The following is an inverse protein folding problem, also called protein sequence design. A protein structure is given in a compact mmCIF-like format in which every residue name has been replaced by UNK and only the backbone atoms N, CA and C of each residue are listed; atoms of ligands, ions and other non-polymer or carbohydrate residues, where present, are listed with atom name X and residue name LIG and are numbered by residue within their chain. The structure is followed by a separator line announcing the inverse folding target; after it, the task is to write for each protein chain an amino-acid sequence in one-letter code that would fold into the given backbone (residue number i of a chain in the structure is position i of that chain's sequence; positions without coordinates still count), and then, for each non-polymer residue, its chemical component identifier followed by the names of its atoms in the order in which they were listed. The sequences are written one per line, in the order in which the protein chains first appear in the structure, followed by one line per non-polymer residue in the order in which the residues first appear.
data_IF_347743990553
#
_entry.id   IF_347743990553
#
_cell.length_a   1.000
_cell.length_b   1.000
_cell.length_c   1.000
_cell.angle_alpha   90.00
_cell.angle_beta   90.00
_cell.angle_gamma   90.00
#
_symmetry.space_group_name_H-M   'P 1'
#
loop_
_entity.id
_entity.type
_entity.pdbx_description
1 polymer ?
#
# COMPACT_ATOMS: atom_id res chain seq x y z
N UNK A 1 -6.00 -11.44 25.02
CA UNK A 1 -4.93 -11.89 23.81
C UNK A 1 -4.28 -10.27 23.52
N UNK A 2 -3.15 -10.37 23.02
CA UNK A 2 -2.53 -9.04 22.22
C UNK A 2 -2.88 -8.99 20.85
N UNK A 3 -3.26 -7.67 20.26
CA UNK A 3 -3.63 -7.94 19.24
C UNK A 3 -2.73 -7.19 18.25
N UNK A 4 -3.05 -8.27 16.94
CA UNK A 4 -2.14 -7.76 16.12
C UNK A 4 -1.65 -6.51 15.85
N UNK A 5 -0.32 -6.37 15.28
CA UNK A 5 0.19 -5.45 14.92
C UNK A 5 0.89 -6.06 13.76
N UNK A 6 0.59 -5.03 12.21
CA UNK A 6 0.98 -4.47 10.99
C UNK A 6 1.80 -3.40 10.81
N UNK A 7 3.08 -3.39 10.91
CA UNK A 7 4.29 -2.30 11.34
C UNK A 7 4.66 -1.74 9.70
N UNK A 8 4.40 -2.50 8.64
CA UNK A 8 4.62 -2.09 7.57
C UNK A 8 3.77 -1.92 6.42
N UNK A 9 2.56 -0.89 6.32
CA UNK A 9 1.35 -0.97 5.54
C UNK A 9 1.93 0.34 4.57
N UNK A 10 1.98 0.24 3.30
CA UNK A 10 1.64 1.17 2.42
C UNK A 10 0.47 0.68 1.97
N UNK A 11 -0.83 1.74 1.70
CA UNK A 11 -2.13 1.60 1.37
C UNK A 11 -2.30 1.55 -0.17
N UNK A 12 -2.95 0.45 -0.79
CA UNK A 12 -3.40 0.03 -1.70
C UNK A 12 -4.65 0.84 -2.14
N UNK A 13 -4.32 2.02 -1.98
CA UNK A 13 -5.64 3.04 -2.90
C UNK A 13 -5.29 4.17 -3.91
N UNK A 14 -5.88 4.13 -5.00
CA UNK A 14 -5.68 4.45 -5.99
C UNK A 14 -4.84 6.04 -5.58
N UNK A 15 -5.04 6.95 -4.61
CA UNK A 15 -3.91 7.86 -4.66
C UNK A 15 -2.86 8.34 -4.18
N UNK A 16 -3.38 6.69 -3.12
CA UNK A 16 -1.70 6.44 -2.63
C UNK A 16 -0.65 5.78 -3.64
N UNK A 17 -1.18 4.62 -4.40
CA UNK A 17 -0.43 4.13 -5.47
C UNK A 17 -0.14 4.95 -6.60
N UNK A 18 -0.50 5.85 -6.88
CA UNK A 18 -0.42 7.21 -8.02
C UNK A 18 0.47 7.57 -7.61
N UNK A 19 0.70 8.58 -6.07
CA UNK A 19 1.78 9.20 -5.90
C UNK A 19 3.49 8.78 -5.49
N UNK A 20 3.14 7.55 -4.75
CA UNK A 20 4.34 6.54 -4.50
C UNK A 20 5.02 5.76 -5.75
N UNK A 21 4.21 5.25 -6.69
CA UNK A 21 4.74 4.40 -7.92
C UNK A 21 4.74 5.07 -8.96
N UNK A 22 3.73 6.09 -9.34
CA UNK A 22 4.01 7.09 -9.94
C UNK A 22 4.23 6.25 -11.73
N UNK A 23 5.08 6.57 -12.34
CA UNK A 23 5.80 6.29 -13.53
C UNK A 23 6.08 4.86 -13.42
N UNK A 24 6.73 4.65 -12.31
CA UNK A 24 7.12 3.31 -11.70
C UNK A 24 6.10 2.19 -11.72
N UNK A 25 5.19 2.29 -12.26
CA UNK A 25 3.89 1.20 -11.65
C UNK A 25 3.77 0.32 -12.73
N UNK A 26 3.60 0.25 -13.97
CA UNK A 26 3.82 -0.32 -14.95
C UNK A 26 4.92 -1.31 -14.93
N UNK A 27 6.48 -0.64 -14.50
CA UNK A 27 7.57 -1.44 -14.75
C UNK A 27 8.00 -2.18 -13.32
N UNK A 28 7.15 -1.75 -12.38
CA UNK A 28 6.76 -2.72 -10.90
C UNK A 28 6.13 -3.92 -11.36
N UNK A 29 4.71 -3.65 -11.99
CA UNK A 29 3.93 -4.89 -12.31
C UNK A 29 4.63 -5.77 -13.62
N UNK A 30 5.52 -5.26 -14.30
CA UNK A 30 5.84 -6.31 -15.39
C UNK A 30 7.27 -7.08 -14.69
N UNK A 31 7.82 -6.79 -13.85
CA UNK A 31 9.06 -7.04 -12.97
C UNK A 31 8.39 -7.64 -12.22
N UNK A 32 7.69 -7.98 -11.00
CA UNK A 32 6.66 -8.52 -10.32
C UNK A 32 5.93 -9.76 -10.92
N UNK A 33 5.41 -9.32 -12.20
CA UNK A 33 4.29 -10.09 -12.63
C UNK A 33 2.84 -10.66 -12.01
N UNK A 34 2.52 -9.18 -11.94
CA UNK A 34 1.22 -8.99 -11.12
C UNK A 34 0.90 -7.79 -10.93
N UNK A 35 -0.51 -7.39 -10.82
CA UNK A 35 -1.05 -6.04 -11.25
C UNK A 35 -0.93 -5.86 -9.75
N UNK A 36 -0.82 -4.67 -9.25
CA UNK A 36 -1.59 -3.70 -8.08
C UNK A 36 -3.32 -3.63 -7.98
N UNK A 37 -3.90 -4.85 -6.68
CA UNK A 37 -5.10 -5.02 -6.83
C UNK A 37 -5.39 -3.45 -5.57
N UNK A 38 -5.84 -2.61 -6.71
CA UNK A 38 -6.63 -1.05 -5.43
C UNK A 38 -7.80 -2.26 -4.54
N UNK A 39 -7.89 -0.93 -3.44
CA UNK A 39 -9.04 -1.06 -2.56
C UNK A 39 -9.29 0.79 -2.22
N UNK A 40 -10.43 0.92 -1.89
CA UNK A 40 -11.39 1.82 -1.43
C UNK A 40 -10.74 1.74 0.60
N UNK A 41 -10.65 2.84 1.41
CA UNK A 41 -10.23 3.04 2.16
C UNK A 41 -11.26 2.16 3.31
N UNK A 42 -12.32 2.29 3.15
CA UNK A 42 -13.58 1.70 3.34
C UNK A 42 -13.75 -0.11 3.91
N UNK A 43 -12.73 -0.58 2.48
CA UNK A 43 -12.55 -1.73 2.56
C UNK A 43 -11.32 -2.67 3.15
N UNK A 44 -10.33 -1.47 3.03
CA UNK A 44 -9.11 -1.89 4.11
C UNK A 44 -9.72 -1.71 5.37
N UNK A 45 -10.20 -0.78 5.65
CA UNK A 45 -10.50 -0.79 7.27
C UNK A 45 -11.19 -1.77 7.39
N UNK A 46 -12.01 -2.35 7.19
CA UNK A 46 -13.14 -3.67 7.00
C UNK A 46 -12.38 -4.62 7.30
N UNK A 47 -11.46 -5.12 6.36
CA UNK A 47 -10.37 -6.52 6.66
C UNK A 47 -9.35 -6.22 7.50
N UNK A 48 -8.99 -5.06 8.47
CA UNK A 48 -8.32 -4.63 9.74
C UNK A 48 -9.12 -5.20 10.98
N UNK A 49 -10.74 -4.76 10.52
CA UNK A 49 -11.54 -4.93 11.71
C UNK A 49 -11.67 -6.35 11.85
N UNK A 50 -11.85 -6.99 10.50
CA UNK A 50 -12.07 -8.67 10.72
C UNK A 50 -11.05 -9.79 11.53
N UNK A 51 -9.84 -9.11 11.15
CA UNK A 51 -8.68 -9.29 11.29
C UNK A 51 -8.34 -8.87 13.01
N UNK A 52 -9.09 -8.46 13.57
CA UNK A 52 -8.30 -7.89 15.09
C UNK A 52 -7.02 -7.11 15.22
N UNK A 53 -6.82 -6.37 14.10
CA UNK A 53 -5.38 -5.91 13.74
C UNK A 53 -5.37 -4.76 13.55
N UNK A 54 -4.16 -3.52 14.15
CA UNK A 54 -3.65 -2.43 13.63
C UNK A 54 -2.82 -2.11 12.63
N UNK A 55 -3.01 -1.64 11.54
CA UNK A 55 -1.64 -1.16 11.01
C UNK A 55 -1.01 0.68 11.23
N UNK A 56 0.26 0.54 11.16
CA UNK A 56 1.02 1.49 11.17
C UNK A 56 1.13 1.70 9.57
N UNK A 57 0.71 3.13 9.47
CA UNK A 57 1.20 3.35 8.09
C UNK A 57 2.17 4.14 7.76
N UNK A 58 3.06 3.59 6.46
CA UNK A 58 4.21 4.01 6.66
C UNK A 58 3.56 4.81 4.78
N UNK A 59 3.91 6.11 4.96
CA UNK A 59 4.08 7.00 3.67
C UNK A 59 5.34 6.62 2.24
N UNK A 60 5.36 6.32 1.41
CA UNK A 60 6.65 6.28 0.61
C UNK A 60 7.12 7.22 -0.52
N UNK A 61 7.51 7.82 -0.50
CA UNK A 61 8.23 8.69 -1.98
C UNK A 61 9.44 8.34 -2.33
N UNK A 62 8.44 7.95 -3.44
CA UNK A 62 9.84 7.34 -4.91
C UNK A 62 10.68 7.83 -5.15
N UNK A 63 9.29 9.40 -5.12
CA UNK A 63 10.57 10.61 -6.27
C UNK A 63 11.74 11.26 -5.60
N UNK A 64 11.72 11.18 -4.44
CA UNK A 64 12.95 11.70 -3.67
C UNK A 64 14.19 11.00 -3.22
N UNK A 65 13.78 9.62 -3.49
CA UNK A 65 14.41 8.28 -3.25
C UNK A 65 15.44 8.02 -4.53
N UNK A 66 15.18 8.07 -5.85
CA UNK A 66 15.07 7.79 -6.94
C UNK A 66 15.32 9.06 -8.16
N UNK A 67 14.68 9.97 -8.00
CA UNK A 67 15.20 11.40 -8.40
C UNK A 67 14.64 11.24 -10.16
N UNK A 68 13.58 10.56 -10.69
CA UNK A 68 12.33 10.23 -11.56
C UNK A 68 11.05 10.85 -10.86
#
# INVERSE_FOLDING_TARGET
MPRAIDFHVHLPTTEFMQVTLGPYAQAAERYFRTEVKLKDIEQIAADYAELDMIGVLLAWDAETATGL
#
